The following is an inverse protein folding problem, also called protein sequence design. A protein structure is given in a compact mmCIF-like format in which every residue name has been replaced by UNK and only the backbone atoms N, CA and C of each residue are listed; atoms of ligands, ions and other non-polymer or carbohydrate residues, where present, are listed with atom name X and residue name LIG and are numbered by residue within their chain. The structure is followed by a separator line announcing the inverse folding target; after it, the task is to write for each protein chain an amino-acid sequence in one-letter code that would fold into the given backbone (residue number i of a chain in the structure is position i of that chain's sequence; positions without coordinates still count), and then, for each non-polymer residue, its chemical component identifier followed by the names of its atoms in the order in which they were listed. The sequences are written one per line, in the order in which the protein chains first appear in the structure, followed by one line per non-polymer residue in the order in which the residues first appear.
data_IF_765363352709
#
_entry.id   IF_765363352709
#
_cell.length_a   1.000
_cell.length_b   1.000
_cell.length_c   1.000
_cell.angle_alpha   90.00
_cell.angle_beta   90.00
_cell.angle_gamma   90.00
#
_symmetry.space_group_name_H-M   'P 1'
#
loop_
_entity.id
_entity.type
_entity.pdbx_description
1 polymer ?
#
# COMPACT_ATOMS: atom_id res chain seq x y z
N UNK A 1 22.52 79.37 -14.90
CA UNK A 1 22.81 79.17 -13.50
C UNK A 1 22.73 79.27 -12.51
N UNK A 2 23.49 78.35 -11.31
CA UNK A 2 23.13 77.23 -10.57
C UNK A 2 22.08 76.96 -9.86
N UNK A 3 22.26 75.33 -9.16
CA UNK A 3 21.42 74.56 -8.72
C UNK A 3 21.23 75.53 -7.05
N UNK A 4 20.14 75.51 -6.73
CA UNK A 4 20.00 75.86 -5.21
C UNK A 4 19.87 74.68 -4.20
N UNK A 5 20.24 74.52 -3.13
CA UNK A 5 20.17 73.93 -1.92
C UNK A 5 19.53 73.20 -1.76
N UNK A 6 19.62 71.59 -1.22
CA UNK A 6 19.15 70.59 -0.15
C UNK A 6 18.75 71.63 0.97
N UNK A 7 17.50 72.14 1.08
CA UNK A 7 16.31 72.20 2.14
C UNK A 7 15.24 72.28 1.77
N UNK A 8 14.43 70.93 1.89
CA UNK A 8 12.93 71.28 1.84
C UNK A 8 12.75 70.06 0.71
N UNK A 9 12.75 68.51 1.01
CA UNK A 9 12.05 67.27 0.15
C UNK A 9 11.71 66.27 1.30
N UNK A 10 10.91 67.02 1.97
CA UNK A 10 9.58 66.41 2.92
C UNK A 10 8.39 65.57 1.83
N UNK A 11 8.88 64.62 1.07
CA UNK A 11 8.20 63.80 0.47
C UNK A 11 7.14 62.68 0.97
N UNK A 12 5.82 63.69 0.71
CA UNK A 12 4.79 62.86 2.21
C UNK A 12 4.54 61.75 1.07
N UNK A 13 4.84 60.46 1.88
CA UNK A 13 4.81 59.12 0.65
C UNK A 13 3.75 58.71 0.62
N UNK A 14 2.83 59.39 1.22
CA UNK A 14 1.13 59.37 1.02
C UNK A 14 0.63 59.76 -0.41
N UNK A 15 1.49 60.56 -0.66
CA UNK A 15 1.49 61.24 -2.29
C UNK A 15 1.98 60.34 -3.30
N UNK A 16 2.90 59.48 -3.29
CA UNK A 16 3.40 58.34 -4.22
C UNK A 16 2.74 57.60 -4.21
N UNK A 17 1.61 56.82 -2.88
CA UNK A 17 0.89 55.29 -3.13
C UNK A 17 0.09 55.90 -3.63
N UNK A 18 -0.85 56.91 -3.45
CA UNK A 18 -2.13 57.50 -4.46
C UNK A 18 -1.53 57.27 -5.76
N UNK A 19 -0.27 57.62 -6.13
CA UNK A 19 -0.26 57.81 -7.85
C UNK A 19 0.33 56.20 -8.67
N UNK A 20 0.45 55.27 -7.73
CA UNK A 20 0.88 54.58 -8.18
C UNK A 20 -0.17 52.91 -8.14
N UNK A 21 -0.90 53.16 -9.44
CA UNK A 21 -2.14 52.16 -9.25
C UNK A 21 -1.68 50.35 -9.09
N UNK A 22 -1.13 50.27 -7.68
CA UNK A 22 -0.80 49.02 -7.42
C UNK A 22 -1.67 48.22 -6.65
N UNK A 23 -2.81 47.65 -7.09
CA UNK A 23 -4.18 47.13 -6.84
C UNK A 23 -3.82 46.47 -5.34
N UNK A 24 -4.64 45.96 -4.45
CA UNK A 24 -3.90 45.14 -2.82
C UNK A 24 -3.16 43.91 -3.57
N UNK A 25 -4.15 43.29 -5.01
CA UNK A 25 -3.65 42.05 -5.05
C UNK A 25 -2.35 41.50 -5.81
N UNK A 26 -1.62 42.78 -6.34
CA UNK A 26 -0.39 43.24 -6.56
C UNK A 26 0.72 43.08 -5.87
N UNK A 27 0.43 43.34 -4.27
CA UNK A 27 0.71 43.51 -3.22
C UNK A 27 0.83 41.90 -2.44
N UNK A 28 0.17 41.47 -2.42
CA UNK A 28 -0.22 40.12 -2.38
C UNK A 28 0.73 39.17 -3.20
N UNK A 29 0.66 39.56 -4.71
CA UNK A 29 1.26 38.83 -5.38
C UNK A 29 2.78 38.57 -5.38
N UNK A 30 3.46 39.90 -5.14
CA UNK A 30 4.72 40.22 -4.63
C UNK A 30 4.69 39.72 -3.49
N UNK A 31 4.39 39.34 -2.15
CA UNK A 31 4.89 39.10 -1.27
C UNK A 31 4.35 37.33 -0.96
N UNK A 32 3.56 36.69 -1.56
CA UNK A 32 3.94 35.38 -1.97
C UNK A 32 5.29 34.71 -2.76
N UNK A 33 5.30 35.97 -4.15
CA UNK A 33 6.65 35.51 -4.66
C UNK A 33 7.89 35.54 -3.81
N UNK A 34 8.11 36.57 -2.87
CA UNK A 34 9.14 36.98 -1.91
C UNK A 34 9.45 35.64 -0.72
N UNK A 35 7.73 35.14 -0.38
CA UNK A 35 8.01 34.02 0.85
C UNK A 35 8.39 32.94 -0.30
N UNK A 36 7.67 32.52 -1.59
CA UNK A 36 8.31 31.46 -2.30
C UNK A 36 9.62 31.77 -2.30
N UNK A 37 10.61 32.52 -2.71
CA UNK A 37 11.80 32.64 -2.99
C UNK A 37 12.60 32.57 -1.64
N UNK A 38 12.01 32.76 -0.44
CA UNK A 38 12.35 32.69 0.81
C UNK A 38 11.95 31.34 1.15
N UNK A 39 11.56 30.22 0.92
CA UNK A 39 11.12 29.38 1.08
C UNK A 39 12.09 28.30 0.93
N UNK A 40 12.15 28.33 -0.64
CA UNK A 40 13.27 27.90 -2.12
C UNK A 40 14.78 28.48 -1.17
N UNK A 41 14.80 29.28 -0.86
CA UNK A 41 16.56 29.34 -0.30
C UNK A 41 16.32 28.95 1.02
N UNK A 42 15.77 29.03 1.78
CA UNK A 42 15.76 28.27 2.62
C UNK A 42 16.33 26.49 2.77
N UNK A 43 15.67 25.95 2.06
CA UNK A 43 15.35 25.02 1.23
C UNK A 43 17.10 24.59 0.59
N UNK A 44 17.37 25.27 -0.15
CA UNK A 44 18.54 25.40 -0.32
C UNK A 44 20.12 25.55 0.57
N UNK A 45 19.53 26.75 1.56
CA UNK A 45 20.52 26.79 2.54
C UNK A 45 20.80 26.42 3.49
N UNK A 46 19.52 25.15 3.83
CA UNK A 46 19.79 23.92 4.88
C UNK A 46 19.07 22.55 4.93
N UNK A 47 19.05 22.26 3.62
CA UNK A 47 18.70 20.94 3.41
C UNK A 47 20.20 20.03 3.00
N UNK A 48 20.88 20.11 4.71
CA UNK A 48 22.13 19.26 4.89
C UNK A 48 21.62 18.21 5.36
N UNK A 49 20.38 17.30 4.87
CA UNK A 49 20.56 15.81 5.19
C UNK A 49 21.63 15.17 4.87
N UNK A 50 22.76 14.52 5.91
CA UNK A 50 22.85 13.60 5.79
C UNK A 50 23.10 12.58 5.26
N UNK A 51 23.72 11.70 4.41
CA UNK A 51 23.45 10.94 3.42
C UNK A 51 24.06 9.24 4.61
N UNK A 52 24.81 9.55 5.21
CA UNK A 52 25.39 8.06 5.59
C UNK A 52 24.38 7.57 6.77
N UNK A 53 23.36 7.59 7.20
CA UNK A 53 22.40 6.86 7.62
C UNK A 53 21.48 6.00 6.95
N UNK A 54 21.33 6.46 5.63
CA UNK A 54 20.05 5.44 5.23
C UNK A 54 21.23 4.35 4.39
N UNK A 55 22.32 4.46 3.39
CA UNK A 55 23.63 3.78 2.91
C UNK A 55 23.75 2.56 3.68
N UNK A 56 23.93 2.85 4.80
CA UNK A 56 24.27 1.84 6.25
C UNK A 56 23.10 0.54 5.84
N UNK A 57 21.62 0.45 5.80
CA UNK A 57 20.97 0.13 5.98
C UNK A 57 20.94 -1.00 4.62
N UNK A 58 21.20 -0.17 3.14
CA UNK A 58 21.10 -0.42 1.68
C UNK A 58 21.95 -1.45 1.99
N UNK A 59 24.04 -0.68 2.49
CA UNK A 59 24.74 -1.89 2.60
C UNK A 59 24.86 -2.80 3.49
N UNK A 60 24.11 -3.43 3.95
CA UNK A 60 24.45 -4.29 4.89
C UNK A 60 23.14 -5.28 4.01
N UNK A 61 22.28 -4.46 3.53
CA UNK A 61 21.46 -5.49 2.88
C UNK A 61 22.02 -6.03 1.13
N UNK A 62 23.00 -5.08 1.01
CA UNK A 62 23.76 -5.76 -0.39
C UNK A 62 24.97 -6.31 0.11
N UNK A 63 25.50 -5.91 0.98
CA UNK A 63 26.64 -7.37 1.62
C UNK A 63 26.37 -8.76 1.66
N UNK A 64 25.03 -9.07 1.66
CA UNK A 64 24.23 -10.03 1.56
C UNK A 64 24.03 -11.04 0.18
N UNK A 65 24.17 -10.13 -0.66
CA UNK A 65 24.19 -10.41 -2.22
C UNK A 65 25.11 -10.61 -2.80
N UNK A 66 26.10 -9.92 -2.56
CA UNK A 66 27.64 -10.46 -3.36
C UNK A 66 28.31 -11.38 -2.85
N UNK A 67 27.34 -12.92 -3.15
CA UNK A 67 28.09 -14.21 -4.03
C UNK A 67 27.36 -14.98 -4.55
N UNK A 68 26.34 -14.14 -5.52
CA UNK A 68 25.67 -15.38 -6.60
C UNK A 68 25.24 -14.69 -7.82
N UNK A 69 26.32 -14.78 -8.60
CA UNK A 69 25.96 -14.79 -10.15
C UNK A 69 25.24 -15.93 -10.79
N UNK A 70 24.04 -16.02 -10.32
CA UNK A 70 22.77 -16.58 -11.16
C UNK A 70 21.68 -16.68 -10.31
N UNK A 71 20.95 -16.04 -10.93
CA UNK A 71 19.73 -15.76 -10.60
C UNK A 71 18.19 -17.27 -10.40
N UNK A 72 18.81 -18.05 -9.62
CA UNK A 72 18.19 -19.25 -9.31
C UNK A 72 16.63 -18.68 -8.49
N UNK A 73 15.42 -18.81 -9.16
CA UNK A 73 14.16 -18.73 -8.86
C UNK A 73 13.91 -19.35 -7.38
N UNK A 74 13.94 -19.00 -6.38
CA UNK A 74 13.78 -19.70 -5.13
C UNK A 74 12.28 -20.81 -5.46
N UNK A 75 12.23 -22.10 -5.16
CA UNK A 75 11.63 -23.00 -5.06
C UNK A 75 11.22 -23.26 -4.35
N UNK A 76 10.32 -22.83 -3.47
CA UNK A 76 9.21 -23.83 -2.32
C UNK A 76 7.96 -22.59 -2.01
N UNK A 77 6.86 -23.72 -2.75
CA UNK A 77 5.33 -23.19 -2.54
C UNK A 77 5.44 -23.96 -0.87
N UNK A 78 6.07 -24.28 -0.04
CA UNK A 78 6.12 -24.97 1.15
C UNK A 78 5.59 -23.34 2.31
N UNK A 79 5.72 -22.31 2.05
CA UNK A 79 5.59 -21.15 3.06
C UNK A 79 3.80 -20.95 3.07
N UNK A 80 2.80 -21.79 3.17
CA UNK A 80 1.69 -22.02 3.55
C UNK A 80 1.74 -23.32 4.54
N UNK A 81 2.37 -24.55 3.96
CA UNK A 81 2.03 -25.90 4.47
C UNK A 81 2.92 -25.45 6.10
N UNK A 82 3.82 -25.27 6.59
CA UNK A 82 4.86 -25.54 7.53
C UNK A 82 4.54 -24.09 8.38
N UNK A 83 3.27 -23.12 8.10
CA UNK A 83 3.28 -22.07 8.93
C UNK A 83 3.23 -22.64 10.36
N UNK A 84 2.58 -23.82 10.80
CA UNK A 84 1.82 -23.65 12.00
C UNK A 84 3.24 -24.72 12.82
N UNK A 85 4.15 -25.22 11.92
CA UNK A 85 5.30 -26.17 12.49
C UNK A 85 6.48 -25.85 12.16
N UNK A 86 6.87 -24.79 11.58
CA UNK A 86 7.87 -23.47 11.61
C UNK A 86 7.56 -22.42 12.68
N UNK A 87 6.49 -22.36 12.91
CA UNK A 87 6.17 -21.38 13.95
C UNK A 87 6.22 -22.36 15.41
N UNK A 88 7.78 -22.48 15.52
CA UNK A 88 7.89 -22.22 16.65
C UNK A 88 8.76 -21.11 16.37
N UNK A 89 8.39 -19.95 16.84
CA UNK A 89 9.04 -18.49 16.43
C UNK A 89 10.36 -19.35 17.87
N UNK A 90 11.54 -18.56 17.21
CA UNK A 90 12.43 -18.11 18.13
C UNK A 90 11.91 -17.11 18.86
N UNK A 91 11.36 -17.34 19.77
CA UNK A 91 11.31 -16.91 20.76
C UNK A 91 12.57 -16.52 21.57
N UNK A 92 13.26 -15.61 21.13
CA UNK A 92 13.62 -14.42 22.66
C UNK A 92 12.97 -14.48 23.39
N UNK A 93 13.05 -15.91 24.25
CA UNK A 93 12.34 -15.58 25.77
C UNK A 93 13.09 -14.57 26.20
N UNK A 94 13.04 -13.20 25.35
CA UNK A 94 12.45 -12.21 26.57
C UNK A 94 10.94 -12.39 26.66
N UNK A 95 11.17 -13.61 27.94
CA UNK A 95 9.55 -13.71 28.51
C UNK A 95 8.73 -12.38 28.12
N UNK A 96 8.26 -12.11 26.82
CA UNK A 96 7.49 -11.22 27.69
C UNK A 96 5.92 -11.51 28.25
N UNK A 97 6.82 -11.89 29.57
CA UNK A 97 5.54 -12.09 30.47
C UNK A 97 4.45 -10.81 30.22
N UNK A 98 3.03 -11.90 30.10
CA UNK A 98 2.01 -10.86 30.19
C UNK A 98 1.78 -10.10 31.28
N UNK A 99 2.42 -10.34 32.43
CA UNK A 99 2.85 -9.80 33.80
C UNK A 99 3.46 -8.47 33.57
N UNK A 100 4.32 -8.16 32.76
CA UNK A 100 4.64 -6.94 32.67
C UNK A 100 3.98 -6.02 32.49
N UNK A 101 3.67 -4.75 33.00
CA UNK A 101 3.27 -3.94 32.20
C UNK A 101 3.33 -2.92 31.34
N UNK A 102 2.53 -2.89 30.33
CA UNK A 102 3.63 -2.09 28.91
C UNK A 102 3.64 -0.63 28.88
N UNK A 103 4.89 -0.02 28.77
CA UNK A 103 5.01 1.22 28.73
C UNK A 103 4.68 1.96 28.14
N UNK A 104 3.93 1.95 26.88
CA UNK A 104 3.19 2.70 25.88
C UNK A 104 1.87 2.07 25.17
N UNK A 105 0.97 3.05 24.55
CA UNK A 105 -0.48 2.44 24.11
C UNK A 105 -0.49 3.48 22.50
N UNK A 106 -0.38 1.97 21.62
CA UNK A 106 -0.52 2.43 20.15
C UNK A 106 -1.86 2.85 20.17
N UNK A 107 -2.93 3.26 19.30
CA UNK A 107 -4.17 3.96 19.25
C UNK A 107 -4.53 4.19 17.93
N UNK A 108 -5.14 3.15 17.20
CA UNK A 108 -6.46 3.22 16.02
C UNK A 108 -7.90 3.84 16.40
N UNK A 109 -7.86 4.76 16.12
CA UNK A 109 -9.78 4.91 16.29
C UNK A 109 -9.96 5.67 14.67
N UNK A 110 -9.43 6.40 14.03
CA UNK A 110 -10.07 7.32 13.15
C UNK A 110 -9.53 6.20 11.82
N UNK A 111 -9.79 5.81 10.71
CA UNK A 111 -10.13 5.04 9.69
C UNK A 111 -10.41 5.78 8.55
N UNK A 112 -10.14 6.75 7.58
CA UNK A 112 -10.59 7.28 6.13
C UNK A 112 -10.20 6.12 5.38
N UNK A 113 -11.65 6.06 3.98
CA UNK A 113 -11.06 4.71 3.25
C UNK A 113 -11.62 3.68 3.45
N UNK A 114 -11.35 2.87 2.71
CA UNK A 114 -11.38 1.29 2.06
C UNK A 114 -10.68 0.43 3.34
N UNK A 115 -11.12 -1.04 2.71
CA UNK A 115 -10.18 -2.46 3.91
C UNK A 115 -8.85 -2.39 3.14
N UNK A 116 -8.39 -1.79 2.32
CA UNK A 116 -7.02 -1.39 1.94
C UNK A 116 -6.06 -0.66 2.71
N UNK A 117 -6.47 0.88 3.26
CA UNK A 117 -6.43 1.81 3.82
C UNK A 117 -6.20 1.40 5.10
N UNK A 118 -7.40 0.18 5.86
CA UNK A 118 -7.52 0.36 6.85
C UNK A 118 -6.79 -1.41 7.09
N UNK A 119 -6.32 -1.83 6.17
CA UNK A 119 -5.43 -2.58 6.72
C UNK A 119 -3.73 -2.41 6.73
N UNK A 120 -3.24 -1.25 5.90
CA UNK A 120 -2.17 -0.74 6.09
C UNK A 120 -2.27 0.13 7.83
N UNK A 121 -3.12 0.60 7.87
CA UNK A 121 -3.20 1.46 9.76
C UNK A 121 -3.01 0.37 10.69
N UNK A 122 -3.77 -0.87 10.34
CA UNK A 122 -3.51 -2.05 11.45
C UNK A 122 -2.07 -2.53 11.22
N UNK A 123 -1.60 -3.09 10.38
CA UNK A 123 -0.59 -3.55 10.20
C UNK A 123 0.58 -2.59 10.62
N UNK A 124 0.83 -1.50 10.65
CA UNK A 124 1.50 -0.31 10.41
C UNK A 124 1.53 -0.36 12.19
N UNK A 125 0.10 -0.01 12.99
CA UNK A 125 -0.06 0.08 14.05
C UNK A 125 0.65 -1.33 15.10
N UNK A 126 0.41 -2.32 14.28
CA UNK A 126 0.76 -3.52 15.11
C UNK A 126 2.15 -3.61 15.16
N UNK A 127 3.42 -3.45 13.81
CA UNK A 127 4.18 -3.50 13.52
C UNK A 127 5.15 -2.67 15.16
N UNK A 128 4.27 -1.00 14.86
CA UNK A 128 4.42 -0.56 16.25
C UNK A 128 4.72 -0.38 17.76
N UNK A 129 3.36 -1.57 18.34
CA UNK A 129 3.17 -1.88 19.17
C UNK A 129 4.08 -3.05 19.44
N UNK A 130 4.71 -3.94 18.42
CA UNK A 130 5.00 -5.06 18.54
C UNK A 130 6.77 -4.77 19.13
N UNK A 131 6.96 -3.35 18.37
CA UNK A 131 8.46 -2.91 17.61
C UNK A 131 8.72 -2.29 19.94
N UNK A 132 7.76 -1.73 19.93
CA UNK A 132 8.12 -1.33 21.50
C UNK A 132 7.35 -1.64 22.89
N UNK A 133 6.85 -3.26 22.67
CA UNK A 133 6.29 -3.68 23.27
C UNK A 133 5.01 -2.67 23.89
N UNK A 134 4.17 -2.37 22.91
CA UNK A 134 2.74 -1.68 23.43
C UNK A 134 1.89 -2.48 23.80
N UNK A 135 0.55 -1.97 24.11
CA UNK A 135 -0.54 -1.95 23.90
C UNK A 135 -0.91 -1.52 22.87
N UNK A 136 -2.15 -2.19 22.25
CA UNK A 136 -2.70 -1.77 20.81
C UNK A 136 -4.12 -1.57 21.62
N UNK A 137 -4.29 -0.08 20.76
CA UNK A 137 -5.98 -0.11 21.14
C UNK A 137 -6.22 -0.14 19.71
N UNK A 138 -7.36 -0.80 19.62
CA UNK A 138 -8.40 -0.63 18.33
C UNK A 138 -9.91 -0.35 18.51
N UNK A 139 -10.11 0.24 18.06
CA UNK A 139 -11.83 0.75 17.85
C UNK A 139 -12.38 -0.48 17.30
N UNK A 140 -13.11 -0.67 17.79
CA UNK A 140 -14.33 -1.84 17.32
C UNK A 140 -14.52 -1.93 16.14
N UNK A 141 -15.22 -0.79 15.35
CA UNK A 141 -15.80 -1.19 14.43
C UNK A 141 -14.40 -1.55 13.42
N UNK A 142 -13.00 -0.63 13.47
CA UNK A 142 -12.20 -1.18 12.58
C UNK A 142 -12.09 -2.38 12.70
N UNK A 143 -11.70 -2.98 13.66
CA UNK A 143 -11.80 -4.45 13.89
C UNK A 143 -12.88 -5.45 13.89
N UNK A 144 -14.25 -4.80 13.84
CA UNK A 144 -15.26 -5.96 13.04
C UNK A 144 -15.24 -5.92 11.21
N UNK A 145 -14.63 -4.54 10.91
CA UNK A 145 -14.59 -4.10 9.29
C UNK A 145 -12.98 -5.20 8.84
N UNK A 146 -12.13 -5.51 9.50
CA UNK A 146 -11.11 -6.35 9.49
C UNK A 146 -11.54 -7.71 9.19
N UNK A 147 -12.22 -7.85 10.58
CA UNK A 147 -12.75 -9.71 10.68
C UNK A 147 -13.57 -10.32 9.94
N UNK A 148 -14.77 -8.70 8.77
CA UNK A 148 -15.50 -9.66 8.24
C UNK A 148 -15.09 -9.95 6.62
N UNK A 149 -13.60 -9.67 6.54
CA UNK A 149 -12.44 -10.59 5.53
C UNK A 149 -11.44 -11.30 6.27
N UNK A 150 -11.68 -11.11 7.09
CA UNK A 150 -10.09 -12.10 7.84
C UNK A 150 -10.37 -12.52 9.07
N UNK A 151 -9.69 -13.18 9.67
CA UNK A 151 -9.75 -13.86 11.05
C UNK A 151 -9.32 -13.14 12.25
N UNK A 152 -7.93 -12.33 11.93
CA UNK A 152 -7.73 -11.10 12.84
C UNK A 152 -7.84 -12.02 14.95
N UNK A 153 -6.77 -13.09 15.44
CA UNK A 153 -6.84 -13.37 16.24
C UNK A 153 -5.54 -12.49 17.02
N UNK A 154 -5.38 -11.39 17.87
CA UNK A 154 -4.41 -11.34 18.42
C UNK A 154 -4.09 -12.12 19.81
N UNK A 155 -4.66 -13.21 20.24
CA UNK A 155 -4.60 -13.82 21.36
C UNK A 155 -3.24 -14.62 20.97
N UNK A 156 -3.00 -14.72 20.35
CA UNK A 156 -1.63 -16.02 19.75
C UNK A 156 -0.68 -15.02 19.31
N UNK A 157 -0.51 -13.47 19.65
CA UNK A 157 0.48 -12.88 19.38
C UNK A 157 0.94 -12.40 20.64
N UNK A 158 2.33 -11.58 20.88
CA UNK A 158 2.67 -10.66 21.97
C UNK A 158 1.79 -9.23 21.97
N UNK A 159 0.80 -9.19 21.71
CA UNK A 159 0.16 -7.70 21.31
C UNK A 159 -1.08 -7.90 22.55
N UNK A 160 -1.02 -7.27 23.42
CA UNK A 160 -2.48 -7.45 24.34
C UNK A 160 -3.15 -5.83 23.58
N UNK A 161 -4.33 -6.34 23.02
CA UNK A 161 -5.95 -5.78 22.53
C UNK A 161 -6.49 -5.07 23.09
N UNK A 162 -6.28 -3.68 23.31
CA UNK A 162 -7.45 -3.05 24.08
C UNK A 162 -8.79 -2.29 23.06
N UNK A 163 -10.37 -2.98 23.52
CA UNK A 163 -10.76 -2.00 22.80
C UNK A 163 -12.01 -1.30 23.64
N UNK A 164 -11.87 -0.99 25.04
CA UNK A 164 -12.55 -0.16 25.89
C UNK A 164 -12.13 1.37 25.48
N UNK A 165 -13.20 1.88 25.39
CA UNK A 165 -13.25 3.53 25.18
C UNK A 165 -12.43 4.50 26.29
N UNK A 166 -12.39 3.48 27.10
CA UNK A 166 -12.11 4.05 28.37
C UNK A 166 -10.35 4.70 28.49
N UNK A 167 -10.07 4.24 27.49
CA UNK A 167 -8.31 4.41 27.11
C UNK A 167 -7.65 5.89 26.61
N UNK A 168 -8.87 6.45 25.93
CA UNK A 168 -9.18 7.63 24.87
C UNK A 168 -9.26 8.99 25.86
N UNK A 169 -9.67 8.15 27.53
CA UNK A 169 -9.56 9.51 28.09
C UNK A 169 -8.57 10.04 28.86
N UNK A 170 -6.92 9.33 28.58
CA UNK A 170 -5.94 9.59 29.40
C UNK A 170 -5.18 10.60 28.88
N UNK A 171 -4.76 11.83 30.02
CA UNK A 171 -4.01 12.51 29.70
C UNK A 171 -2.77 12.26 28.76
N UNK A 172 -2.21 13.25 28.08
CA UNK A 172 -0.33 12.86 27.07
C UNK A 172 -1.09 12.04 25.63
N UNK A 173 -2.77 12.14 25.18
CA UNK A 173 -2.78 11.22 24.12
C UNK A 173 -2.06 12.66 22.71
N UNK A 174 -0.90 11.85 22.12
CA UNK A 174 -0.58 12.60 21.34
C UNK A 174 -1.13 11.82 19.73
N UNK A 175 -1.60 13.00 18.79
CA UNK A 175 -1.99 12.40 17.51
C UNK A 175 -1.03 12.64 16.35
N UNK A 176 -0.92 11.99 15.49
CA UNK A 176 0.05 12.84 14.38
C UNK A 176 -0.85 12.30 13.16
N UNK A 177 -0.93 12.73 11.56
CA UNK A 177 -1.96 12.29 10.71
C UNK A 177 -0.44 11.97 10.05
N UNK A 178 -0.70 10.62 9.37
CA UNK A 178 0.09 10.39 7.82
C UNK A 178 -0.55 9.60 6.69
N UNK A 179 -0.78 9.83 5.47
CA UNK A 179 -0.84 8.81 4.42
C UNK A 179 -0.04 7.91 4.27
N UNK A 180 1.66 8.29 4.26
CA UNK A 180 2.31 7.11 3.59
C UNK A 180 3.76 7.44 4.22
N UNK A 181 3.80 8.64 4.78
CA UNK A 181 5.49 8.66 5.71
C UNK A 181 5.53 8.15 6.59
N UNK A 182 6.81 7.34 6.57
CA UNK A 182 7.39 6.98 7.45
C UNK A 182 8.41 7.60 8.43
N UNK A 183 7.70 8.05 9.62
CA UNK A 183 8.67 8.79 10.79
C UNK A 183 9.88 8.01 11.76
N UNK A 184 11.01 8.34 11.19
CA UNK A 184 11.91 8.25 11.65
C UNK A 184 12.34 7.37 13.45
N UNK A 185 11.41 8.85 14.04
CA UNK A 185 11.10 8.94 15.52
C UNK A 185 10.30 8.04 15.90
N UNK A 186 9.35 7.72 15.30
CA UNK A 186 8.23 5.99 15.97
C UNK A 186 9.34 4.92 15.66
N UNK A 187 10.61 4.73 15.03
CA UNK A 187 11.51 3.68 14.93
C UNK A 187 12.33 3.48 15.55
N UNK A 188 13.12 4.46 16.65
CA UNK A 188 13.71 4.73 17.34
C UNK A 188 12.90 4.26 19.17
N UNK A 189 13.66 3.20 19.24
CA UNK A 189 13.51 2.37 20.71
C UNK A 189 14.57 3.14 21.49
N UNK A 190 14.04 3.08 22.88
CA UNK A 190 12.65 3.16 23.60
C UNK A 190 11.53 4.23 22.52
N UNK A 191 10.31 4.45 22.86
CA UNK A 191 9.77 5.34 21.83
C UNK A 191 9.80 6.78 22.93
N UNK A 192 9.70 7.69 22.81
CA UNK A 192 10.22 8.95 23.41
C UNK A 192 8.92 9.00 24.66
N UNK A 193 9.10 9.70 25.57
CA UNK A 193 8.52 9.63 26.76
C UNK A 193 6.63 10.61 26.09
N UNK A 194 6.76 11.10 25.57
CA UNK A 194 5.66 12.72 24.77
C UNK A 194 4.97 11.38 23.60
N UNK A 195 5.62 10.49 23.58
CA UNK A 195 4.59 9.49 22.32
C UNK A 195 4.20 8.25 23.06
N UNK A 196 3.96 8.33 24.37
CA UNK A 196 3.69 6.60 24.93
C UNK A 196 2.35 6.65 24.90
N UNK A 197 1.30 7.66 24.60
CA UNK A 197 -0.01 7.44 23.68
C UNK A 197 0.03 7.89 23.04
N UNK A 198 0.15 6.99 22.04
CA UNK A 198 0.57 7.20 20.47
C UNK A 198 -0.95 6.81 19.39
N UNK A 199 -1.61 8.47 18.96
CA UNK A 199 -2.66 7.98 18.25
C UNK A 199 -2.41 8.08 16.60
N UNK A 200 -2.50 7.39 15.99
CA UNK A 200 -2.05 6.99 14.66
C UNK A 200 -3.46 7.40 13.42
N UNK A 201 -3.53 8.65 13.49
CA UNK A 201 -4.27 9.39 12.26
C UNK A 201 -4.54 9.24 10.69
N UNK A 202 -5.32 8.81 9.95
CA UNK A 202 -4.93 8.88 8.55
C UNK A 202 -4.56 7.17 8.08
N UNK A 203 -3.65 7.11 7.14
CA UNK A 203 -3.60 5.39 6.51
C UNK A 203 -2.02 4.83 6.85
N UNK A 204 -1.11 5.94 7.02
CA UNK A 204 0.11 5.54 7.78
C UNK A 204 0.37 3.96 6.74
N UNK A 205 0.49 3.93 5.24
CA UNK A 205 0.95 3.26 4.28
C UNK A 205 2.18 3.34 4.01
N UNK A 206 3.21 3.66 5.21
CA UNK A 206 4.71 2.88 5.35
C UNK A 206 5.00 1.28 5.41
N UNK A 207 5.23 0.56 4.71
CA UNK A 207 5.61 -1.05 5.04
C UNK A 207 6.99 -1.26 5.70
N UNK A 208 7.84 -0.24 5.88
CA UNK A 208 8.69 -0.20 6.91
C UNK A 208 8.38 -0.03 8.39
N UNK A 209 7.16 0.40 8.97
CA UNK A 209 6.50 0.13 10.00
C UNK A 209 5.97 -1.35 10.57
N UNK A 210 5.85 -2.31 9.55
CA UNK A 210 5.36 -3.68 10.05
C UNK A 210 6.43 -4.79 9.62
N UNK A 211 7.28 -4.33 8.30
CA UNK A 211 8.36 -5.47 7.86
C UNK A 211 8.84 -6.50 8.38
N UNK A 212 9.20 -5.71 9.61
CA UNK A 212 9.78 -6.81 10.55
C UNK A 212 9.10 -7.79 11.21
N UNK A 213 7.84 -7.78 11.11
CA UNK A 213 6.79 -8.44 11.48
C UNK A 213 6.27 -8.81 10.40
N UNK A 214 6.31 -9.44 9.26
CA UNK A 214 5.85 -9.45 8.18
C UNK A 214 5.01 -10.97 8.02
N UNK A 215 5.32 -12.21 9.02
CA UNK A 215 5.12 -13.40 9.54
C UNK A 215 3.63 -12.97 9.98
N UNK A 216 4.31 -12.17 11.16
CA UNK A 216 3.29 -12.39 11.81
C UNK A 216 1.43 -11.27 10.89
N UNK A 217 1.89 -10.58 10.23
CA UNK A 217 0.80 -9.96 9.78
C UNK A 217 0.30 -10.30 8.69
N UNK A 218 1.00 -11.76 8.24
CA UNK A 218 0.52 -12.48 6.70
C UNK A 218 -0.45 -13.66 7.44
N UNK A 219 -0.13 -13.90 8.62
CA UNK A 219 -0.75 -15.12 9.74
C UNK A 219 -2.13 -14.03 9.83
N UNK A 220 -2.19 -12.72 10.36
CA UNK A 220 -3.51 -11.76 11.07
C UNK A 220 -4.22 -11.80 9.54
N UNK A 221 -3.56 -11.95 8.68
CA UNK A 221 -4.66 -11.61 7.40
C UNK A 221 -5.02 -12.84 6.59
N UNK A 222 -5.19 -13.50 7.26
CA UNK A 222 -5.69 -15.22 6.74
C UNK A 222 -7.16 -14.64 6.46
N UNK A 223 -7.84 -15.06 5.37
CA UNK A 223 -9.08 -14.58 4.90
C UNK A 223 -9.90 -16.22 6.08
N UNK A 224 -11.11 -15.26 6.22
CA UNK A 224 -12.02 -16.09 7.32
C UNK A 224 -13.13 -16.95 6.24
N UNK A 225 -13.82 -18.01 6.83
CA UNK A 225 -14.16 -19.39 6.40
C UNK A 225 -15.64 -18.41 5.17
N UNK A 226 -15.77 -17.14 5.29
CA UNK A 226 -17.10 -16.83 4.59
C UNK A 226 -16.42 -16.47 3.16
N UNK A 227 -15.17 -15.54 3.30
CA UNK A 227 -14.36 -15.15 2.23
C UNK A 227 -14.05 -16.45 1.32
N UNK A 228 -13.24 -17.42 2.00
CA UNK A 228 -13.21 -19.18 1.38
C UNK A 228 -14.28 -19.23 0.43
N UNK A 229 -15.26 -19.65 1.03
CA UNK A 229 -16.20 -20.41 0.19
C UNK A 229 -16.89 -19.28 -0.64
N UNK A 230 -16.77 -17.89 -0.49
CA UNK A 230 -17.15 -17.12 -1.70
C UNK A 230 -16.61 -17.35 -2.65
N UNK A 231 -15.24 -17.67 -2.78
CA UNK A 231 -14.62 -17.61 -3.78
C UNK A 231 -14.90 -19.67 -4.68
N UNK A 232 -15.23 -20.37 -3.88
CA UNK A 232 -15.34 -21.78 -4.08
C UNK A 232 -15.63 -22.50 -5.69
N UNK A 233 -17.32 -21.07 -6.05
CA UNK A 233 -17.70 -21.43 -7.18
C UNK A 233 -17.10 -20.65 -8.42
N UNK A 234 -16.07 -19.91 -8.36
CA UNK A 234 -14.98 -18.86 -8.99
C UNK A 234 -14.10 -19.91 -9.15
N UNK A 235 -13.44 -20.55 -8.15
CA UNK A 235 -12.13 -21.53 -8.49
C UNK A 235 -12.87 -22.56 -9.49
N UNK A 236 -14.11 -23.15 -9.35
CA UNK A 236 -14.50 -24.52 -10.17
C UNK A 236 -14.73 -23.98 -11.49
N UNK A 237 -15.48 -22.59 -11.80
CA UNK A 237 -15.23 -22.22 -13.33
C UNK A 237 -14.18 -21.81 -13.96
N UNK A 238 -12.96 -21.38 -13.06
CA UNK A 238 -11.44 -21.46 -13.51
C UNK A 238 -10.92 -22.92 -13.71
N UNK A 239 -11.01 -23.97 -12.97
CA UNK A 239 -11.27 -24.80 -13.32
C UNK A 239 -11.31 -25.73 -14.10
N UNK A 240 -12.67 -25.62 -14.84
CA UNK A 240 -13.04 -26.05 -15.74
C UNK A 240 -12.71 -24.94 -17.14
N UNK A 241 -12.87 -23.21 -16.78
CA UNK A 241 -12.11 -23.36 -18.33
C UNK A 241 -10.93 -23.72 -18.83
N UNK A 242 -10.51 -23.70 -17.67
CA UNK A 242 -8.48 -24.47 -17.98
C UNK A 242 -8.16 -25.61 -18.53
N UNK A 243 -8.69 -26.72 -17.91
CA UNK A 243 -8.60 -27.88 -17.85
C UNK A 243 -9.67 -28.77 -17.87
N UNK A 244 -11.16 -28.18 -18.48
CA UNK A 244 -12.51 -28.72 -18.72
C UNK A 244 -12.72 -30.62 -17.58
N UNK A 245 -12.02 -29.57 -16.16
CA UNK A 245 -12.72 -30.64 -14.82
C UNK A 245 -13.73 -30.64 -14.72
N UNK A 246 -14.60 -31.59 -14.52
CA UNK A 246 -15.90 -31.00 -14.12
C UNK A 246 -16.09 -31.09 -12.75
N UNK A 247 -17.39 -30.07 -12.33
CA UNK A 247 -17.23 -29.11 -10.94
C UNK A 247 -17.51 -30.04 -9.91
N UNK A 248 -17.68 -31.55 -9.63
CA UNK A 248 -17.89 -32.65 -9.22
C UNK A 248 -17.16 -33.09 -7.88
N UNK A 249 -15.92 -31.67 -7.62
CA UNK A 249 -14.61 -31.98 -7.02
C UNK A 249 -15.07 -32.22 -5.46
N UNK A 250 -15.97 -32.32 -5.25
CA UNK A 250 -16.41 -32.61 -3.82
C UNK A 250 -15.69 -31.15 -2.55
N UNK A 251 -15.41 -29.88 -3.41
CA UNK A 251 -14.91 -29.00 -2.62
C UNK A 251 -16.12 -28.53 -1.27
N UNK A 252 -17.34 -28.08 -2.29
CA UNK A 252 -18.92 -27.99 -0.92
C UNK A 252 -18.72 -29.00 -0.06
N UNK A 253 -18.35 -29.70 -0.11
CA UNK A 253 -18.68 -30.88 1.11
C UNK A 253 -17.42 -30.84 1.73
N UNK A 254 -15.84 -30.06 1.54
CA UNK A 254 -15.08 -30.24 2.41
C UNK A 254 -15.46 -29.10 3.59
N UNK A 255 -15.85 -29.80 4.86
CA UNK A 255 -15.91 -28.59 5.90
C UNK A 255 -15.28 -28.01 6.16
N UNK A 256 -13.93 -28.14 5.57
CA UNK A 256 -12.56 -26.94 6.35
C UNK A 256 -11.99 -26.10 4.90
N UNK A 257 -12.78 -26.52 3.71
CA UNK A 257 -11.92 -25.66 2.65
C UNK A 257 -11.14 -24.74 2.77
N UNK A 258 -9.92 -24.52 2.80
CA UNK A 258 -8.88 -23.87 3.01
C UNK A 258 -8.05 -22.87 1.92
N UNK A 259 -7.98 -21.33 1.94
CA UNK A 259 -7.81 -20.79 0.77
C UNK A 259 -6.35 -21.17 0.35
N UNK A 260 -5.21 -21.76 0.61
CA UNK A 260 -3.93 -22.44 0.37
C UNK A 260 -4.84 -23.79 -0.64
N UNK A 261 -5.40 -24.64 0.08
CA UNK A 261 -5.78 -25.72 -0.74
C UNK A 261 -6.65 -25.17 -2.06
N UNK A 262 -7.61 -24.17 -1.84
CA UNK A 262 -7.84 -23.60 -3.87
C UNK A 262 -7.27 -23.40 -4.24
N UNK A 263 -5.87 -22.14 -3.99
CA UNK A 263 -4.86 -22.05 -4.45
C UNK A 263 -4.02 -23.11 -5.30
N UNK A 264 -3.69 -24.18 -4.31
CA UNK A 264 -3.09 -25.18 -4.93
C UNK A 264 -3.88 -25.89 -6.33
N UNK A 265 -4.80 -26.01 -6.29
CA UNK A 265 -5.87 -26.48 -7.23
C UNK A 265 -5.71 -25.82 -8.44
N UNK A 266 -5.86 -24.40 -8.05
CA UNK A 266 -5.25 -23.84 -9.66
C UNK A 266 -4.21 -23.75 -10.14
N UNK A 267 -3.39 -24.05 -9.04
CA UNK A 267 -1.63 -23.88 -9.51
C UNK A 267 -1.17 -25.41 -10.32
N UNK A 268 -1.53 -26.30 -9.26
CA UNK A 268 -1.32 -27.66 -9.65
C UNK A 268 -2.46 -29.08 -9.72
N UNK A 269 -2.84 -29.30 -11.47
CA UNK A 269 -3.82 -29.84 -11.70
C UNK A 269 -3.01 -31.27 -11.54
N UNK A 270 -3.48 -32.33 -10.87
CA UNK A 270 -2.84 -33.51 -10.58
C UNK A 270 -2.88 -34.34 -12.63
N UNK A 271 -1.64 -34.56 -12.99
CA UNK A 271 -1.33 -35.08 -13.85
C UNK A 271 -2.30 -35.31 -15.53
N UNK A 272 -1.83 -35.13 -16.06
CA UNK A 272 -0.31 -34.74 -16.93
C UNK A 272 -0.41 -33.31 -17.72
N UNK A 273 -1.15 -32.48 -17.03
CA UNK A 273 -1.33 -31.47 -17.82
C UNK A 273 -0.20 -29.81 -17.34
N UNK A 274 -0.17 -29.50 -17.78
CA UNK A 274 0.75 -28.14 -18.33
C UNK A 274 0.36 -27.11 -16.98
N UNK A 275 1.10 -26.87 -15.86
CA UNK A 275 1.22 -26.15 -14.86
C UNK A 275 0.65 -24.70 -15.12
N UNK A 276 -0.43 -23.92 -14.48
CA UNK A 276 -1.04 -22.62 -15.23
C UNK A 276 -0.43 -21.67 -14.20
N UNK A 277 0.53 -20.53 -14.54
CA UNK A 277 0.74 -19.47 -13.82
C UNK A 277 -0.33 -18.78 -13.43
N UNK A 278 -1.45 -17.89 -13.13
CA UNK A 278 -1.46 -17.45 -12.17
C UNK A 278 -1.81 -15.87 -12.15
N UNK A 279 -2.02 -14.64 -12.67
CA UNK A 279 -1.45 -13.31 -12.69
C UNK A 279 -2.58 -12.90 -12.16
N UNK A 280 -2.95 -12.05 -10.47
CA UNK A 280 -3.86 -10.85 -10.40
C UNK A 280 -3.69 -9.89 -10.69
N UNK A 281 -5.06 -9.51 -11.13
CA UNK A 281 -5.11 -7.71 -11.91
C UNK A 281 -6.03 -7.42 -11.02
N UNK A 282 -5.57 -6.21 -10.50
CA UNK A 282 -6.03 -5.00 -9.58
C UNK A 282 -6.40 -3.64 -10.43
N UNK A 283 -7.40 -3.61 -11.27
CA UNK A 283 -7.58 -2.25 -11.58
C UNK A 283 -8.36 -1.42 -10.19
N UNK A 284 -7.89 0.00 -10.37
CA UNK A 284 -8.58 1.41 -9.28
C UNK A 284 -9.28 2.00 -10.68
N UNK A 285 -10.06 2.27 -10.42
CA UNK A 285 -10.84 3.39 -10.97
C UNK A 285 -11.43 4.55 -10.50
N UNK A 286 -12.63 4.11 -10.05
CA UNK A 286 -13.76 4.25 -9.22
C UNK A 286 -13.50 6.51 -8.70
N UNK A 287 -13.11 6.45 -7.80
CA UNK A 287 -12.69 7.55 -6.85
C UNK A 287 -11.48 8.36 -7.49
N UNK A 288 -10.31 7.27 -8.17
CA UNK A 288 -9.04 7.57 -8.67
C UNK A 288 -9.58 8.73 -10.10
N UNK A 289 -10.31 8.20 -10.64
CA UNK A 289 -10.72 8.64 -12.17
C UNK A 289 -11.55 10.12 -11.81
N UNK A 290 -12.83 9.51 -10.83
CA UNK A 290 -13.29 10.80 -10.54
C UNK A 290 -12.95 11.90 -9.71
N UNK A 291 -11.92 11.99 -8.60
CA UNK A 291 -11.50 13.00 -7.63
C UNK A 291 -10.34 12.91 -7.92
N UNK A 292 -9.21 12.17 -8.00
CA UNK A 292 -8.16 12.58 -8.27
C UNK A 292 -7.60 12.68 -9.73
N UNK A 293 -8.85 12.14 -11.07
CA UNK A 293 -8.33 12.32 -12.48
C UNK A 293 -6.66 11.42 -12.77
N UNK A 294 -6.80 10.40 -12.31
CA UNK A 294 -5.98 9.29 -12.53
C UNK A 294 -6.20 8.20 -12.96
N UNK A 295 -6.22 8.13 -14.33
CA UNK A 295 -6.72 7.08 -15.36
C UNK A 295 -5.94 5.94 -15.49
N UNK A 296 -6.06 4.44 -15.27
CA UNK A 296 -5.25 3.67 -15.22
C UNK A 296 -5.17 3.45 -17.08
N UNK A 297 -3.72 3.21 -17.24
CA UNK A 297 -3.23 3.15 -18.64
C UNK A 297 -3.54 1.69 -19.23
N UNK A 298 -4.60 1.62 -20.22
CA UNK A 298 -4.52 0.20 -20.63
C UNK A 298 -3.33 -0.14 -21.52
N UNK A 299 -2.57 0.87 -21.90
CA UNK A 299 -1.01 0.62 -22.41
C UNK A 299 -0.14 0.21 -21.41
N UNK A 300 -0.01 0.46 -19.90
CA UNK A 300 0.62 -0.23 -19.32
C UNK A 300 0.17 -1.96 -18.59
N UNK A 301 -1.53 -2.09 -18.56
CA UNK A 301 -1.55 -2.78 -18.83
C UNK A 301 -1.40 -4.09 -19.45
N UNK A 302 -1.53 -3.58 -20.78
CA UNK A 302 -1.21 -4.28 -21.70
C UNK A 302 0.24 -4.79 -21.75
N UNK A 303 1.08 -4.21 -21.31
CA UNK A 303 2.71 -4.19 -21.42
C UNK A 303 2.69 -5.18 -20.50
N UNK A 304 2.33 -4.97 -19.20
CA UNK A 304 2.46 -5.99 -18.04
C UNK A 304 2.36 -7.44 -18.35
N UNK A 305 1.16 -7.89 -18.96
CA UNK A 305 0.26 -9.07 -19.30
C UNK A 305 1.19 -9.16 -20.18
N UNK A 306 1.76 -8.60 -21.42
CA UNK A 306 2.92 -9.42 -22.22
C UNK A 306 3.98 -9.70 -21.49
N UNK A 307 4.41 -8.79 -20.33
CA UNK A 307 5.29 -9.77 -19.65
C UNK A 307 5.48 -11.14 -19.05
N UNK A 308 4.08 -10.99 -18.49
CA UNK A 308 4.05 -12.80 -18.02
C UNK A 308 3.95 -13.74 -19.28
N UNK A 309 3.21 -13.05 -20.19
CA UNK A 309 3.00 -14.50 -21.28
C UNK A 309 4.18 -14.34 -21.99
N UNK A 310 5.55 -13.37 -22.19
CA UNK A 310 6.75 -13.72 -22.00
C UNK A 310 7.96 -14.45 -21.52
N UNK A 311 7.39 -14.82 -20.19
CA UNK A 311 7.56 -15.17 -18.81
C UNK A 311 7.53 -16.42 -18.49
N UNK A 312 6.10 -16.89 -19.08
CA UNK A 312 5.10 -18.06 -18.33
C UNK A 312 4.69 -18.45 -19.89
N UNK A 313 5.07 -19.44 -19.93
CA UNK A 313 4.24 -20.56 -21.58
C UNK A 313 2.43 -20.55 -20.99
N UNK A 314 2.32 -20.64 -20.20
CA UNK A 314 1.04 -21.07 -19.74
C UNK A 314 0.53 -19.97 -18.77
N UNK A 315 -0.12 -18.70 -18.53
CA UNK A 315 -0.21 -17.79 -18.06
C UNK A 315 -1.64 -17.37 -17.90
N UNK A 316 -2.35 -17.46 -16.81
CA UNK A 316 -4.08 -16.76 -16.89
C UNK A 316 -3.92 -15.54 -15.98
N UNK A 317 -4.90 -14.60 -16.35
CA UNK A 317 -5.27 -13.31 -16.11
C UNK A 317 -6.67 -13.00 -14.97
N UNK A 318 -6.40 -13.24 -13.81
CA UNK A 318 -7.55 -12.81 -12.90
C UNK A 318 -7.71 -11.25 -12.58
N UNK A 319 -8.94 -10.78 -13.06
CA UNK A 319 -8.85 -9.18 -13.15
C UNK A 319 -10.03 -9.32 -11.51
N UNK A 320 -9.96 -8.18 -11.07
CA UNK A 320 -11.12 -7.45 -10.03
C UNK A 320 -10.69 -6.25 -10.26
N UNK A 321 -11.65 -5.07 -9.86
CA UNK A 321 -11.85 -3.72 -10.48
C UNK A 321 -13.21 -3.26 -9.79
N UNK A 322 -12.77 -2.20 -9.10
CA UNK A 322 -13.85 -1.41 -9.14
C UNK A 322 -14.85 -0.76 -10.18
N UNK A 323 -14.25 -1.22 -11.23
CA UNK A 323 -15.02 -0.66 -12.40
C UNK A 323 -14.69 -1.69 -13.56
N UNK A 324 -15.30 -2.77 -13.19
CA UNK A 324 -15.70 -4.52 -13.91
C UNK A 324 -15.85 -3.94 -15.32
N UNK A 325 -16.93 -3.20 -15.90
CA UNK A 325 -17.45 -3.12 -16.85
C UNK A 325 -15.98 -2.22 -17.82
N UNK A 326 -15.48 -1.35 -17.31
CA UNK A 326 -14.16 -0.80 -18.24
C UNK A 326 -13.54 -2.38 -18.26
N UNK A 327 -13.22 -3.08 -17.50
CA UNK A 327 -12.09 -4.69 -17.24
C UNK A 327 -12.54 -5.36 -18.79
N UNK A 328 -13.93 -5.58 -18.95
CA UNK A 328 -14.75 -6.72 -19.51
C UNK A 328 -14.70 -5.59 -21.13
N UNK A 329 -14.15 -4.33 -21.21
CA UNK A 329 -14.61 -3.48 -22.47
C UNK A 329 -13.46 -3.66 -22.71
N UNK A 330 -12.29 -3.39 -22.00
CA UNK A 330 -10.57 -3.19 -22.87
C UNK A 330 -9.93 -4.01 -22.75
N UNK A 331 -9.94 -5.14 -22.14
CA UNK A 331 -9.07 -6.14 -21.86
C UNK A 331 -9.33 -7.61 -22.19
N UNK A 332 -10.89 -7.92 -21.83
CA UNK A 332 -11.88 -9.16 -21.85
C UNK A 332 -11.57 -10.15 -23.09
N UNK A 333 -11.29 -9.16 -24.42
CA UNK A 333 -10.91 -10.17 -25.99
C UNK A 333 -10.53 -11.28 -25.79
N UNK A 334 -9.32 -11.29 -25.06
CA UNK A 334 -8.15 -12.69 -24.73
C UNK A 334 -9.06 -13.75 -23.93
N UNK A 335 -8.88 -15.03 -24.72
CA UNK A 335 -9.42 -15.89 -23.95
C UNK A 335 -8.36 -16.36 -22.49
N UNK A 336 -7.16 -16.20 -21.82
CA UNK A 336 -6.75 -16.07 -20.85
C UNK A 336 -7.01 -15.17 -20.05
N UNK A 337 -8.20 -14.06 -19.57
CA UNK A 337 -8.86 -13.32 -19.21
C UNK A 337 -9.56 -13.37 -18.93
N UNK A 338 -10.05 -13.70 -16.70
CA UNK A 338 -10.91 -13.55 -16.16
C UNK A 338 -11.22 -12.67 -15.51
N UNK A 339 -12.53 -12.35 -15.27
CA UNK A 339 -13.05 -11.11 -14.37
C UNK A 339 -13.20 -11.87 -12.73
N UNK A 340 -13.32 -11.46 -11.85
CA UNK A 340 -14.40 -11.83 -10.46
C UNK A 340 -16.03 -11.66 -11.07
N UNK A 341 -16.79 -12.40 -9.86
CA UNK A 341 -18.42 -11.60 -10.57
C UNK A 341 -18.85 -10.71 -10.11
N UNK A 342 -19.11 -10.26 -10.53
CA UNK A 342 -19.91 -8.54 -10.20
C UNK A 342 -20.57 -8.73 -8.52
N UNK A 343 -20.77 -9.79 -8.68
CA UNK A 343 -21.84 -10.04 -6.58
C UNK A 343 -20.61 -9.97 -5.95
N UNK A 344 -19.57 -10.46 -6.61
CA UNK A 344 -18.52 -9.98 -5.07
C UNK A 344 -18.00 -9.00 -4.49
N UNK A 345 -18.15 -8.47 -3.17
CA UNK A 345 -17.41 -7.64 -2.57
C UNK A 345 -16.30 -7.73 -2.38
N UNK A 346 -15.62 -6.61 -1.87
CA UNK A 346 -13.89 -5.97 -1.78
C UNK A 346 -13.44 -7.75 -1.12
N UNK A 347 -14.39 -7.89 -0.27
CA UNK A 347 -13.10 -9.16 0.65
C UNK A 347 -13.19 -10.20 -0.03
N UNK A 348 -14.36 -10.34 -1.03
CA UNK A 348 -14.37 -11.85 -2.11
C UNK A 348 -13.15 -11.45 -3.40
N UNK A 349 -13.15 -10.23 -3.88
CA UNK A 349 -12.64 -9.89 -4.97
C UNK A 349 -10.53 -9.66 -4.56
N UNK A 350 -10.70 -9.35 -2.97
CA UNK A 350 -9.35 -9.91 -2.40
C UNK A 350 -8.68 -11.31 -2.20
N UNK A 351 -9.63 -12.10 -1.58
CA UNK A 351 -9.37 -13.05 -1.56
C UNK A 351 -9.14 -14.40 -3.06
N UNK A 352 -9.46 -13.32 -3.80
CA UNK A 352 -9.91 -14.16 -5.82
C UNK A 352 -8.37 -13.87 -5.54
N UNK A 353 -7.99 -12.80 -6.07
CA UNK A 353 -6.49 -12.05 -5.81
C UNK A 353 -5.27 -13.06 -5.77
N UNK A 354 -5.79 -13.15 -4.46
CA UNK A 354 -4.79 -13.88 -3.31
C UNK A 354 -4.38 -15.37 -4.19
N UNK A 355 -5.43 -15.97 -4.60
CA UNK A 355 -4.97 -17.30 -5.17
C UNK A 355 -4.24 -17.12 -6.14
N UNK A 356 -3.92 -15.86 -6.99
CA UNK A 356 -2.65 -15.78 -7.81
C UNK A 356 -1.26 -16.02 -7.08
N UNK A 357 0.03 -16.17 -8.18
CA UNK A 357 1.45 -16.65 -7.65
C UNK A 357 1.79 -14.97 -8.32
N UNK A 358 1.38 -14.42 -8.96
CA UNK A 358 2.18 -13.17 -9.29
C UNK A 358 0.77 -11.92 -9.17
N UNK A 359 1.36 -10.46 -9.55
CA UNK A 359 0.15 -9.47 -9.18
C UNK A 359 0.82 -8.32 -10.46
N UNK A 360 -0.21 -7.96 -11.46
CA UNK A 360 -0.20 -6.67 -11.77
C UNK A 360 -1.41 -5.72 -11.05
N UNK A 361 -0.67 -4.46 -10.42
CA UNK A 361 -1.39 -3.63 -9.59
C UNK A 361 -1.47 -2.03 -10.03
N UNK A 362 -2.56 -1.46 -10.43
CA UNK A 362 -2.89 0.19 -10.51
C UNK A 362 -2.75 0.74 -9.20
N UNK A 363 -2.48 1.89 -8.95
CA UNK A 363 -3.47 2.83 -8.24
C UNK A 363 -3.54 2.32 -6.66
N UNK A 364 -3.74 2.82 -5.52
CA UNK A 364 -3.92 2.50 -4.05
C UNK A 364 -3.89 0.75 -3.44
N UNK A 365 -4.12 1.40 -2.19
CA UNK A 365 -3.42 0.44 -1.29
C UNK A 365 -4.51 -0.89 -1.47
N UNK A 366 -5.87 -1.20 -1.90
CA UNK A 366 -6.32 -2.69 -2.20
C UNK A 366 -5.30 -3.01 -2.92
N UNK A 367 -4.81 -2.91 -4.25
CA UNK A 367 -4.00 -3.59 -5.37
C UNK A 367 -2.76 -4.03 -4.44
N UNK A 368 -2.12 -3.12 -3.66
CA UNK A 368 -1.03 -3.23 -2.71
C UNK A 368 -1.25 -4.35 -1.80
N UNK A 369 -2.20 -4.91 -1.39
CA UNK A 369 -2.28 -5.59 -0.18
C UNK A 369 -2.75 -6.71 -0.77
N UNK A 370 -3.76 -6.96 -2.25
CA UNK A 370 -3.48 -8.00 -3.06
C UNK A 370 -2.54 -8.87 -3.57
N UNK A 371 -1.40 -7.72 -3.73
CA UNK A 371 0.07 -8.91 -4.28
C UNK A 371 0.41 -8.53 -2.76
N UNK A 372 0.80 -8.05 -1.86
CA UNK A 372 1.31 -8.83 -0.66
C UNK A 372 0.51 -10.07 -0.04
N UNK A 373 -0.32 -10.51 -0.36
CA UNK A 373 -1.24 -11.75 -0.32
C UNK A 373 -1.29 -13.13 -1.42
N UNK A 374 -1.28 -12.28 -2.16
CA UNK A 374 -0.59 -13.40 -3.54
C UNK A 374 0.60 -14.06 -3.39
N UNK A 375 1.81 -13.13 -3.24
CA UNK A 375 3.00 -12.96 -3.06
C UNK A 375 3.25 -12.84 -4.38
N UNK A 376 4.55 -13.27 -4.33
CA UNK A 376 5.72 -13.40 -5.93
C UNK A 376 6.13 -12.18 -6.40
N UNK A 377 6.19 -11.60 -8.11
CA UNK A 377 6.60 -10.66 -8.55
C UNK A 377 5.39 -9.63 -8.79
N UNK A 378 5.86 -8.31 -8.50
CA UNK A 378 4.72 -7.37 -8.61
C UNK A 378 4.62 -6.35 -9.16
N UNK A 379 4.14 -6.53 -10.57
CA UNK A 379 4.14 -5.18 -11.53
C UNK A 379 3.40 -3.89 -11.32
N UNK A 380 4.01 -2.67 -10.61
CA UNK A 380 2.82 -1.95 -10.40
C UNK A 380 3.18 -0.32 -11.99
N UNK A 381 2.28 0.15 -11.45
CA UNK A 381 2.44 1.77 -12.60
C UNK A 381 3.15 2.83 -11.74
N UNK A 382 3.87 4.17 -12.63
CA UNK A 382 4.56 5.10 -11.79
C UNK A 382 3.51 6.26 -11.34
N UNK A 383 2.14 5.75 -11.33
CA UNK A 383 1.43 7.06 -11.06
C UNK A 383 0.84 6.98 -9.37
N UNK A 384 1.34 6.14 -8.55
CA UNK A 384 1.18 6.18 -7.51
C UNK A 384 2.27 5.76 -6.36
N UNK A 385 2.60 6.05 -5.90
CA UNK A 385 1.57 7.12 -4.61
C UNK A 385 1.70 8.57 -5.57
N UNK A 386 0.86 9.44 -5.17
CA UNK A 386 1.03 10.76 -5.80
C UNK A 386 2.27 11.16 -4.85
N UNK A 387 3.24 12.78 -6.12
CA UNK A 387 3.91 12.96 -5.47
C UNK A 387 3.48 14.22 -4.33
N UNK A 388 2.57 14.65 -4.35
CA UNK A 388 1.51 16.07 -3.29
C UNK A 388 1.51 15.16 -2.16
N UNK A 389 1.47 13.66 -1.97
CA UNK A 389 1.31 13.10 -0.46
C UNK A 389 2.36 12.90 0.01
N UNK A 390 3.77 13.76 -0.07
CA UNK A 390 5.12 13.68 0.92
C UNK A 390 5.12 12.26 0.82
N UNK A 391 4.95 11.63 -0.05
CA UNK A 391 4.85 10.18 -0.06
C UNK A 391 6.68 9.82 -0.75
N UNK A 392 7.68 9.21 -0.12
CA UNK A 392 8.62 8.20 -0.98
C UNK A 392 8.04 7.46 -0.95
N UNK A 393 8.53 6.70 -2.73
CA UNK A 393 7.90 5.57 -3.36
C UNK A 393 8.68 4.24 -2.73
N UNK A 394 9.64 4.59 -2.03
CA UNK A 394 10.79 3.44 -1.84
C UNK A 394 10.34 3.05 -0.41
N UNK A 395 9.11 3.78 0.62
CA UNK A 395 8.65 4.13 1.69
C UNK A 395 6.95 2.98 1.69
N UNK A 396 6.99 3.55 0.43
CA UNK A 396 5.19 2.52 -0.17
C UNK A 396 5.41 1.60 -0.42
N UNK A 397 6.61 1.15 -1.45
CA UNK A 397 6.77 0.01 -2.34
C UNK A 397 7.84 -0.47 -1.77
N UNK A 398 7.77 -2.48 -1.08
CA UNK A 398 8.80 -3.18 -1.27
C UNK A 398 9.63 -3.17 -2.13
N UNK A 399 11.33 -3.29 -1.95
CA UNK A 399 11.95 -3.96 -3.50
C UNK A 399 11.59 -4.90 -4.17
N UNK A 400 10.65 -5.76 -3.61
CA UNK A 400 9.81 -7.08 -4.62
C UNK A 400 8.32 -6.08 -5.60
N UNK A 401 8.44 -5.22 -5.57
CA UNK A 401 7.45 -4.66 -6.31
C UNK A 401 7.85 -4.20 -7.43
N UNK A 402 8.31 -4.31 -8.38
CA UNK A 402 8.66 -3.94 -9.56
C UNK A 402 8.34 -3.06 -11.01
N UNK A 403 8.95 -2.27 -11.29
CA UNK A 403 8.25 -1.47 -11.86
C UNK A 403 9.20 -2.31 -13.40
N UNK A 404 8.71 -2.19 -14.27
CA UNK A 404 9.15 -2.76 -15.88
C UNK A 404 9.96 -1.44 -16.60
N UNK A 405 11.36 -1.63 -16.16
CA UNK A 405 12.03 -0.53 -16.71
C UNK A 405 12.33 0.03 -18.58
N UNK A 406 11.28 -0.64 -18.95
CA UNK A 406 11.30 -0.70 -20.27
C UNK A 406 10.28 -0.21 -21.20
N UNK A 407 9.93 1.05 -20.46
CA UNK A 407 8.51 1.98 -21.49
C UNK A 407 9.05 2.85 -22.55
N UNK A 408 8.77 2.75 -23.45
CA UNK A 408 8.70 3.77 -24.45
C UNK A 408 7.96 5.55 -23.88
N UNK A 409 9.28 6.35 -24.50
CA UNK A 409 8.78 7.56 -23.26
C UNK A 409 7.17 7.85 -23.64
N UNK A 410 6.87 7.14 -22.80
CA UNK A 410 5.57 8.09 -22.27
C UNK A 410 5.51 9.59 -21.59
N UNK A 411 5.81 10.69 -22.17
CA UNK A 411 5.77 11.87 -22.07
C UNK A 411 4.54 12.37 -21.81
N UNK A 412 4.21 13.15 -20.85
CA UNK A 412 2.93 13.51 -20.49
C UNK A 412 2.45 14.05 -21.28
N UNK A 413 1.46 13.49 -21.30
CA UNK A 413 0.07 14.17 -22.46
C UNK A 413 -0.51 15.04 -21.45
N UNK A 414 -0.21 15.39 -20.59
CA UNK A 414 -0.91 17.29 -19.96
C UNK A 414 -0.34 18.13 -20.23
N UNK A 415 -0.66 18.55 -21.45
CA UNK A 415 -0.93 20.34 -22.17
C UNK A 415 -1.27 20.08 -23.85
N UNK A 416 -2.67 19.83 -23.76
CA UNK A 416 -3.00 20.70 -25.27
C UNK A 416 -4.55 20.29 -25.36
N UNK A 417 -5.02 20.62 -24.34
CA UNK A 417 -6.27 20.69 -24.88
C UNK A 417 -7.29 22.42 -24.60
N UNK A 418 -7.13 23.50 -25.19
CA UNK A 418 -7.60 24.89 -24.92
C UNK A 418 -6.92 25.27 -26.18
N UNK A 419 -6.81 25.10 -27.41
CA UNK A 419 -6.95 26.36 -28.14
C UNK A 419 -7.41 26.08 -29.46
N UNK A 420 -8.62 25.72 -29.86
CA UNK A 420 -9.23 25.75 -31.21
C UNK A 420 -10.37 25.13 -31.31
N UNK A 421 -11.26 26.26 -31.10
CA UNK A 421 -12.66 26.37 -32.47
C UNK A 421 -12.95 27.96 -32.02
N UNK A 422 -13.19 28.78 -33.07
CA UNK A 422 -14.03 29.85 -33.25
C UNK A 422 -14.50 30.59 -32.69
#
# INVERSE_FOLDING_TARGET
MKCPSLSQCNIDIRRYLQQSRITVTKFIAIFFCILTALFILYYFLFDQTDPQSTVVYINNYNNNISSSSQLTLPPDYSFFHNIKDKFKPDYVIRTSDKSQKPTCIIIIRTADGAIGNRMFLFASAYGLARLHQCDLYIAPWILTDLRSVFTINLQDTPIHLITKDSILKQPGLYGRYSSCTLFDDLLKVPLKSNLTFYEMIGFYQAFGYFIKYKDEITYLFQFNQGSIKNNVPLVEQLLKAVWNIPLNLGIYTKDNVTHQYLKLLLTQPQSPLIPVTWIAIHIRRGDFLTFFKIDTSVEYLNYAMNYYRRKYINCRFLIASDDKDYAQKNLANNSDIFITPKSFFSGDDLAALALCEHTIVTAGSYGWWAAWLAGGNVLHDLTYPVPSQNCIREHYFPPWFVFPHNKPNITQKFNSSNSSQT
#
